data_IF_677805860047
#
_entry.id   IF_677805860047
#
_cell.length_a   1.000
_cell.length_b   1.000
_cell.length_c   1.000
_cell.angle_alpha   90.00
_cell.angle_beta   90.00
_cell.angle_gamma   90.00
#
_symmetry.space_group_name_H-M   'P 1'
#
loop_
_entity.id
_entity.type
_entity.pdbx_description
1 polymer ?
2 non-polymer ?
3 water ?
#
# COMPACT_ATOMS: atom_id res chain seq x y z
N UNK A 1 -8.01 25.41 -2.92
CA UNK A 1 -7.97 24.44 -4.06
C UNK A 1 -9.14 23.47 -4.02
N UNK A 2 -9.44 22.88 -5.17
CA UNK A 2 -10.34 21.72 -5.24
C UNK A 2 -9.66 20.55 -4.54
N UNK A 3 -10.43 19.81 -3.75
CA UNK A 3 -9.93 18.57 -3.15
C UNK A 3 -9.59 17.58 -4.28
N UNK A 4 -8.52 16.78 -4.14
CA UNK A 4 -8.27 15.74 -5.15
C UNK A 4 -9.42 14.74 -5.19
N UNK A 5 -9.59 14.10 -6.33
CA UNK A 5 -10.72 13.20 -6.52
C UNK A 5 -10.74 12.05 -5.50
N UNK A 6 -11.93 11.70 -4.98
CA UNK A 6 -12.05 10.46 -4.22
C UNK A 6 -11.63 9.25 -5.05
N UNK A 7 -11.00 8.29 -4.40
CA UNK A 7 -10.76 6.98 -5.00
C UNK A 7 -12.10 6.27 -4.96
N UNK A 8 -12.45 5.57 -6.04
CA UNK A 8 -13.70 4.82 -6.12
C UNK A 8 -13.42 3.32 -6.08
N UNK A 9 -14.31 2.59 -5.42
CA UNK A 9 -14.22 1.14 -5.34
C UNK A 9 -14.79 0.50 -6.61
N UNK A 10 -14.77 -0.82 -6.66
CA UNK A 10 -15.25 -1.55 -7.83
C UNK A 10 -16.75 -1.41 -8.08
N UNK A 11 -17.49 -0.91 -7.09
CA UNK A 11 -18.93 -0.63 -7.20
C UNK A 11 -19.22 0.86 -7.43
N UNK A 12 -18.16 1.65 -7.63
CA UNK A 12 -18.28 3.06 -7.97
C UNK A 12 -18.48 3.98 -6.78
N UNK A 13 -18.30 3.46 -5.57
CA UNK A 13 -18.50 4.24 -4.35
C UNK A 13 -17.19 4.79 -3.80
N UNK A 14 -17.24 5.97 -3.19
CA UNK A 14 -16.05 6.58 -2.60
C UNK A 14 -15.47 5.68 -1.52
N UNK A 15 -14.16 5.48 -1.56
CA UNK A 15 -13.48 4.82 -0.44
C UNK A 15 -13.53 5.71 0.80
N UNK A 16 -13.73 5.07 1.94
CA UNK A 16 -13.72 5.78 3.22
C UNK A 16 -12.74 5.17 4.20
N UNK A 17 -12.22 6.03 5.08
CA UNK A 17 -11.36 5.56 6.16
C UNK A 17 -12.15 4.66 7.12
N UNK A 18 -11.47 3.68 7.70
CA UNK A 18 -12.11 2.77 8.66
C UNK A 18 -13.03 1.74 8.04
N UNK A 19 -12.88 1.50 6.74
CA UNK A 19 -13.69 0.53 6.03
C UNK A 19 -12.73 -0.45 5.35
N UNK A 20 -13.03 -1.74 5.44
CA UNK A 20 -12.19 -2.77 4.83
C UNK A 20 -12.33 -2.82 3.33
N UNK A 21 -11.17 -2.88 2.65
CA UNK A 21 -11.09 -3.10 1.20
C UNK A 21 -10.05 -4.16 0.91
N UNK A 22 -10.25 -4.84 -0.22
CA UNK A 22 -9.19 -5.63 -0.84
C UNK A 22 -8.54 -4.80 -1.94
N UNK A 23 -7.22 -4.91 -2.07
CA UNK A 23 -6.50 -4.34 -3.20
C UNK A 23 -6.31 -5.47 -4.20
N UNK A 24 -6.99 -5.35 -5.34
CA UNK A 24 -7.01 -6.41 -6.35
C UNK A 24 -6.28 -6.00 -7.61
N UNK A 25 -5.67 -6.98 -8.31
CA UNK A 25 -5.01 -6.69 -9.58
C UNK A 25 -6.02 -6.45 -10.68
N UNK A 26 -5.74 -5.50 -11.55
CA UNK A 26 -6.58 -5.29 -12.73
C UNK A 26 -6.19 -6.26 -13.84
N UNK A 27 -4.89 -6.48 -14.05
CA UNK A 27 -4.45 -7.46 -15.05
C UNK A 27 -4.60 -8.85 -14.45
N UNK A 28 -5.43 -9.66 -15.11
CA UNK A 28 -5.75 -11.01 -14.66
C UNK A 28 -4.64 -12.00 -14.99
N UNK A 29 -4.74 -13.16 -14.35
CA UNK A 29 -3.90 -14.32 -14.66
C UNK A 29 -2.51 -14.33 -14.08
N UNK A 30 -2.24 -13.43 -13.12
CA UNK A 30 -0.91 -13.31 -12.51
C UNK A 30 -0.88 -13.62 -11.02
N UNK A 31 -1.99 -13.47 -10.34
CA UNK A 31 -2.07 -13.61 -8.89
C UNK A 31 -3.39 -13.05 -8.40
N UNK A 32 -3.58 -13.07 -7.09
CA UNK A 32 -4.80 -12.59 -6.47
C UNK A 32 -4.60 -11.23 -5.84
N UNK A 33 -5.39 -10.95 -4.81
CA UNK A 33 -5.28 -9.68 -4.09
C UNK A 33 -4.08 -9.62 -3.16
N UNK A 34 -3.87 -8.45 -2.56
CA UNK A 34 -2.73 -8.29 -1.67
C UNK A 34 -2.98 -8.96 -0.34
N UNK A 35 -1.89 -9.47 0.23
CA UNK A 35 -1.92 -10.22 1.48
C UNK A 35 -0.58 -10.06 2.19
N UNK A 36 -0.40 -10.84 3.26
CA UNK A 36 0.82 -10.85 4.05
C UNK A 36 1.47 -12.21 4.00
N UNK A 37 2.80 -12.22 3.97
CA UNK A 37 3.55 -13.48 4.01
C UNK A 37 4.89 -13.25 4.64
N UNK A 38 5.45 -14.32 5.20
CA UNK A 38 6.82 -14.33 5.69
C UNK A 38 7.69 -14.74 4.50
N UNK A 39 8.45 -13.79 3.93
CA UNK A 39 9.17 -14.03 2.65
C UNK A 39 10.66 -14.34 2.79
N UNK A 40 11.25 -13.90 3.90
CA UNK A 40 12.70 -13.86 4.03
C UNK A 40 13.18 -14.79 5.11
N UNK A 41 14.12 -14.30 5.91
CA UNK A 41 14.74 -15.11 6.93
C UNK A 41 13.76 -15.32 8.08
N UNK A 42 13.36 -14.22 8.71
CA UNK A 42 12.48 -14.28 9.88
C UNK A 42 11.00 -14.25 9.51
N UNK A 43 10.16 -14.76 10.41
CA UNK A 43 8.71 -14.76 10.19
C UNK A 43 8.09 -13.37 10.30
N UNK A 44 8.66 -12.52 11.16
CA UNK A 44 8.08 -11.21 11.48
C UNK A 44 9.12 -10.09 11.36
N UNK A 45 8.72 -8.87 11.00
CA UNK A 45 7.36 -8.53 10.53
C UNK A 45 7.02 -9.21 9.20
N UNK A 46 5.74 -9.33 8.92
CA UNK A 46 5.29 -9.87 7.65
C UNK A 46 5.52 -8.87 6.51
N UNK A 47 5.67 -9.38 5.30
CA UNK A 47 5.81 -8.54 4.13
C UNK A 47 4.51 -8.52 3.32
N UNK A 48 4.32 -7.45 2.56
CA UNK A 48 3.15 -7.32 1.71
C UNK A 48 3.45 -8.00 0.37
N UNK A 49 2.58 -8.92 -0.01
CA UNK A 49 2.75 -9.67 -1.26
C UNK A 49 1.44 -9.82 -1.99
N UNK A 50 1.52 -10.11 -3.28
CA UNK A 50 0.34 -10.51 -4.03
C UNK A 50 0.09 -11.99 -3.77
N UNK A 51 -1.15 -12.38 -3.45
CA UNK A 51 -1.53 -13.79 -3.36
C UNK A 51 -1.10 -14.55 -4.60
N UNK A 52 -0.55 -15.75 -4.42
CA UNK A 52 -0.24 -16.62 -5.53
C UNK A 52 -1.51 -16.97 -6.33
N UNK A 53 -2.57 -17.33 -5.63
CA UNK A 53 -3.77 -17.85 -6.29
C UNK A 53 -4.66 -16.75 -6.80
N UNK A 54 -5.01 -16.81 -8.09
CA UNK A 54 -5.85 -15.79 -8.73
C UNK A 54 -7.24 -15.68 -8.10
N UNK A 55 -7.79 -16.78 -7.62
CA UNK A 55 -9.12 -16.74 -7.02
C UNK A 55 -9.19 -16.00 -5.68
N UNK A 56 -8.05 -15.80 -5.02
CA UNK A 56 -8.06 -15.20 -3.69
C UNK A 56 -8.08 -13.67 -3.73
N UNK A 57 -8.97 -13.10 -2.94
CA UNK A 57 -9.01 -11.64 -2.72
C UNK A 57 -7.88 -11.15 -1.82
N UNK A 58 -7.19 -12.05 -1.12
CA UNK A 58 -6.15 -11.66 -0.19
C UNK A 58 -6.73 -11.32 1.17
N UNK A 59 -6.16 -10.33 1.84
CA UNK A 59 -6.62 -9.89 3.17
C UNK A 59 -7.12 -8.47 3.11
N UNK A 60 -8.17 -8.16 3.89
CA UNK A 60 -8.69 -6.81 3.92
C UNK A 60 -7.79 -5.84 4.66
N UNK A 61 -7.86 -4.59 4.22
CA UNK A 61 -7.07 -3.52 4.80
C UNK A 61 -7.85 -2.22 4.83
N UNK A 62 -7.29 -1.25 5.53
CA UNK A 62 -7.87 0.09 5.61
C UNK A 62 -6.85 1.13 5.25
N UNK A 63 -7.38 2.30 4.89
CA UNK A 63 -6.61 3.50 4.57
C UNK A 63 -6.97 4.59 5.57
N UNK A 64 -5.97 5.30 6.09
CA UNK A 64 -6.22 6.41 7.02
C UNK A 64 -5.48 7.63 6.49
N UNK A 65 -6.23 8.68 6.10
CA UNK A 65 -5.57 9.87 5.60
C UNK A 65 -4.65 10.54 6.60
N UNK A 66 -3.61 11.18 6.08
CA UNK A 66 -2.64 11.90 6.89
C UNK A 66 -3.28 12.99 7.75
N UNK A 67 -4.34 13.62 7.23
CA UNK A 67 -5.12 14.60 7.97
C UNK A 67 -6.20 13.80 8.70
N UNK A 68 -5.96 13.38 9.97
CA UNK A 68 -6.79 12.53 10.82
C UNK A 68 -8.30 12.67 10.71
N UNK A 69 -8.76 13.90 10.78
CA UNK A 69 -10.19 14.24 10.67
C UNK A 69 -10.85 13.73 9.36
N UNK A 70 -10.12 13.82 8.25
CA UNK A 70 -10.66 13.49 6.91
C UNK A 70 -11.11 12.03 6.78
N UNK A 71 -12.28 11.82 6.18
CA UNK A 71 -12.90 10.49 6.04
C UNK A 71 -12.88 9.88 4.65
N UNK A 72 -12.76 10.69 3.61
CA UNK A 72 -12.75 10.20 2.22
C UNK A 72 -11.32 9.89 1.82
N UNK A 73 -11.13 8.74 1.16
CA UNK A 73 -9.81 8.37 0.62
C UNK A 73 -9.71 8.97 -0.78
N UNK A 74 -8.75 9.87 -0.97
CA UNK A 74 -8.56 10.60 -2.20
C UNK A 74 -7.23 10.26 -2.83
N UNK A 75 -7.13 10.49 -4.14
CA UNK A 75 -5.86 10.37 -4.82
C UNK A 75 -4.90 11.47 -4.37
N UNK A 76 -3.63 11.26 -4.70
CA UNK A 76 -2.59 12.26 -4.51
C UNK A 76 -2.45 12.71 -3.06
N UNK A 77 -2.72 11.81 -2.12
CA UNK A 77 -2.83 12.13 -0.69
C UNK A 77 -2.17 11.03 0.11
N UNK A 78 -1.35 11.39 1.09
CA UNK A 78 -0.67 10.40 1.91
C UNK A 78 -1.64 9.69 2.86
N UNK A 79 -1.47 8.37 2.97
CA UNK A 79 -2.24 7.50 3.87
C UNK A 79 -1.34 6.53 4.60
N UNK A 80 -1.75 6.19 5.82
CA UNK A 80 -1.30 4.94 6.45
C UNK A 80 -2.18 3.80 5.94
N UNK A 81 -1.58 2.68 5.55
CA UNK A 81 -2.32 1.52 5.06
C UNK A 81 -2.01 0.38 6.02
N UNK A 82 -3.03 -0.35 6.47
CA UNK A 82 -2.80 -1.49 7.36
C UNK A 82 -3.81 -2.58 7.15
N UNK A 83 -3.36 -3.82 7.23
CA UNK A 83 -4.28 -4.97 7.16
C UNK A 83 -5.07 -5.08 8.47
N UNK A 84 -6.32 -5.48 8.36
CA UNK A 84 -7.26 -5.42 9.50
C UNK A 84 -7.14 -6.54 10.54
N UNK A 85 -6.89 -7.76 10.10
CA UNK A 85 -6.91 -8.89 11.01
C UNK A 85 -5.57 -9.08 11.71
N UNK A 86 -5.61 -9.76 12.86
CA UNK A 86 -4.40 -10.12 13.56
C UNK A 86 -3.62 -11.17 12.78
N UNK A 87 -2.36 -11.32 13.14
CA UNK A 87 -1.41 -12.17 12.43
C UNK A 87 -0.57 -12.94 13.44
N UNK A 88 0.38 -13.73 12.95
CA UNK A 88 1.33 -14.42 13.84
C UNK A 88 2.33 -13.49 14.52
N UNK A 89 2.39 -12.22 14.12
CA UNK A 89 3.40 -11.28 14.59
C UNK A 89 2.82 -10.27 15.56
N UNK A 90 3.62 -9.90 16.57
CA UNK A 90 3.27 -8.78 17.45
C UNK A 90 3.37 -7.46 16.68
N UNK A 91 4.34 -7.37 15.78
CA UNK A 91 4.56 -6.18 14.95
C UNK A 91 3.30 -5.86 14.15
N UNK A 92 3.05 -4.57 13.95
CA UNK A 92 1.85 -4.12 13.28
C UNK A 92 1.80 -4.56 11.82
N UNK A 93 0.60 -4.46 11.27
CA UNK A 93 0.37 -4.72 9.85
C UNK A 93 0.40 -3.43 9.03
N UNK A 94 0.92 -2.35 9.61
CA UNK A 94 0.96 -1.05 8.96
C UNK A 94 2.13 -1.02 7.97
N UNK A 95 1.82 -0.67 6.71
CA UNK A 95 2.81 -0.71 5.64
C UNK A 95 3.95 0.29 5.88
N UNK A 96 5.16 -0.15 5.55
CA UNK A 96 6.35 0.67 5.67
C UNK A 96 7.27 0.32 4.54
N UNK A 97 7.85 1.32 3.89
CA UNK A 97 8.83 1.04 2.84
C UNK A 97 10.20 0.83 3.50
N UNK A 98 10.97 -0.14 2.99
CA UNK A 98 12.30 -0.41 3.55
C UNK A 98 13.29 -0.76 2.46
N UNK A 99 14.44 -0.10 2.49
CA UNK A 99 15.53 -0.39 1.55
C UNK A 99 16.21 -1.71 1.88
N UNK A 100 16.39 -2.53 0.85
CA UNK A 100 17.08 -3.82 0.98
C UNK A 100 18.47 -3.68 0.37
N UNK A 101 19.49 -3.71 1.26
CA UNK A 101 20.90 -3.55 0.86
C UNK A 101 21.37 -4.56 -0.19
N UNK A 102 20.85 -5.78 -0.14
CA UNK A 102 21.31 -6.88 -1.00
C UNK A 102 20.70 -6.90 -2.40
N UNK A 103 19.56 -6.24 -2.58
CA UNK A 103 18.90 -6.15 -3.90
C UNK A 103 18.85 -4.72 -4.47
N UNK A 104 19.09 -3.71 -3.63
CA UNK A 104 18.87 -2.33 -4.02
C UNK A 104 17.41 -1.93 -4.19
N UNK A 105 16.47 -2.82 -3.84
CA UNK A 105 15.04 -2.52 -3.99
C UNK A 105 14.51 -1.91 -2.71
N UNK A 106 13.46 -1.13 -2.86
CA UNK A 106 12.72 -0.58 -1.73
C UNK A 106 11.39 -1.33 -1.66
N UNK A 107 11.29 -2.22 -0.67
CA UNK A 107 10.14 -3.11 -0.54
C UNK A 107 9.11 -2.58 0.45
N UNK A 108 7.86 -2.99 0.25
CA UNK A 108 6.82 -2.75 1.25
C UNK A 108 6.83 -3.89 2.26
N UNK A 109 7.15 -3.55 3.50
CA UNK A 109 7.04 -4.49 4.62
C UNK A 109 6.00 -3.92 5.59
N UNK A 110 5.95 -4.46 6.80
CA UNK A 110 5.03 -3.94 7.82
C UNK A 110 5.80 -3.56 9.09
N UNK A 111 5.11 -3.51 10.24
CA UNK A 111 5.71 -3.03 11.47
C UNK A 111 5.78 -1.52 11.56
N UNK A 112 5.03 -0.80 10.73
CA UNK A 112 5.04 0.67 10.77
C UNK A 112 4.31 1.22 11.99
N UNK A 113 4.73 2.39 12.45
CA UNK A 113 4.01 3.17 13.47
C UNK A 113 2.95 4.06 12.80
N UNK A 114 1.76 4.13 13.39
CA UNK A 114 0.66 4.99 12.90
C UNK A 114 0.85 6.46 13.23
N UNK A 115 0.36 7.33 12.35
CA UNK A 115 0.26 8.76 12.64
C UNK A 115 1.61 9.44 12.71
N UNK A 116 1.68 10.49 13.54
CA UNK A 116 2.89 11.28 13.72
C UNK A 116 3.57 11.58 12.37
N UNK A 117 2.81 12.19 11.42
CA UNK A 117 3.41 12.46 10.11
C UNK A 117 4.60 13.42 10.19
N UNK A 118 5.69 13.04 9.53
CA UNK A 118 6.93 13.82 9.52
C UNK A 118 8.10 12.92 9.24
N UNK A 119 9.33 13.43 9.44
CA UNK A 119 10.54 12.62 9.16
C UNK A 119 10.53 11.32 9.94
N UNK A 120 10.04 11.34 11.19
CA UNK A 120 10.08 10.15 12.03
C UNK A 120 9.28 8.96 11.47
N UNK A 121 8.24 9.23 10.67
CA UNK A 121 7.41 8.18 10.06
C UNK A 121 7.38 8.27 8.53
N UNK A 122 8.40 8.89 7.95
CA UNK A 122 8.43 9.18 6.51
C UNK A 122 8.09 7.97 5.65
N UNK A 123 8.59 6.80 6.03
CA UNK A 123 8.45 5.59 5.22
C UNK A 123 7.09 4.89 5.33
N UNK A 124 6.15 5.48 6.07
CA UNK A 124 4.87 4.85 6.38
C UNK A 124 3.70 5.46 5.65
N UNK A 125 3.97 6.32 4.66
CA UNK A 125 2.93 7.07 3.97
C UNK A 125 2.89 6.73 2.49
N UNK A 126 1.69 6.38 2.01
CA UNK A 126 1.47 5.89 0.65
C UNK A 126 0.33 6.63 -0.01
N UNK A 127 0.44 6.77 -1.33
CA UNK A 127 -0.57 7.42 -2.15
C UNK A 127 -1.21 6.44 -3.09
N UNK A 128 -2.42 6.79 -3.50
CA UNK A 128 -3.12 6.15 -4.60
C UNK A 128 -3.20 7.18 -5.72
N UNK A 129 -2.85 6.79 -6.95
CA UNK A 129 -2.93 7.70 -8.09
C UNK A 129 -3.70 7.02 -9.20
N UNK A 130 -4.32 7.84 -10.03
CA UNK A 130 -5.06 7.34 -11.18
C UNK A 130 -4.11 6.67 -12.15
N UNK A 131 -4.56 5.58 -12.76
CA UNK A 131 -3.78 4.86 -13.75
C UNK A 131 -4.77 4.34 -14.78
N UNK A 132 -4.90 5.07 -15.89
CA UNK A 132 -5.89 4.79 -16.93
C UNK A 132 -7.28 4.75 -16.29
N UNK A 133 -8.01 3.64 -16.36
CA UNK A 133 -9.34 3.58 -15.74
C UNK A 133 -9.33 3.04 -14.31
N UNK A 134 -8.15 2.76 -13.78
CA UNK A 134 -8.03 2.21 -12.43
C UNK A 134 -6.96 3.01 -11.69
N UNK A 135 -6.15 2.34 -10.86
CA UNK A 135 -5.24 3.04 -9.96
C UNK A 135 -3.89 2.36 -9.90
N UNK A 136 -2.95 3.08 -9.27
CA UNK A 136 -1.67 2.49 -8.88
C UNK A 136 -1.36 3.01 -7.48
N UNK A 137 -0.48 2.29 -6.78
CA UNK A 137 0.02 2.72 -5.49
C UNK A 137 1.36 3.39 -5.70
N UNK A 138 1.61 4.44 -4.92
CA UNK A 138 2.82 5.27 -5.09
C UNK A 138 3.38 5.54 -3.70
N UNK A 139 4.70 5.57 -3.61
CA UNK A 139 5.39 6.12 -2.44
C UNK A 139 6.01 7.44 -2.84
N UNK A 140 5.48 8.55 -2.31
CA UNK A 140 6.16 9.83 -2.44
C UNK A 140 5.61 10.79 -1.39
N UNK A 141 6.03 10.62 -0.13
CA UNK A 141 5.40 11.37 0.95
C UNK A 141 5.72 12.85 0.90
N UNK A 142 4.75 13.65 1.31
CA UNK A 142 4.96 15.09 1.45
C UNK A 142 4.83 15.52 2.91
N UNK A 143 4.94 14.58 3.83
CA UNK A 143 4.81 14.86 5.27
C UNK A 143 5.98 15.63 5.90
N UNK A 144 7.09 15.72 5.19
CA UNK A 144 8.31 16.34 5.72
C UNK A 144 8.91 17.27 4.66
N UNK A 145 8.73 18.58 4.84
CA UNK A 145 9.14 19.50 3.77
C UNK A 145 10.66 19.63 3.58
N UNK A 146 11.47 19.30 4.60
CA UNK A 146 12.93 19.28 4.44
C UNK A 146 13.51 17.91 4.06
N UNK A 147 12.68 16.87 4.07
CA UNK A 147 13.09 15.53 3.67
C UNK A 147 13.13 15.41 2.16
N UNK A 148 13.93 14.45 1.69
CA UNK A 148 14.08 14.15 0.28
C UNK A 148 13.84 12.66 0.03
N UNK A 149 12.57 12.22 0.15
CA UNK A 149 12.30 10.78 -0.03
C UNK A 149 12.59 10.32 -1.45
N UNK A 150 13.03 9.06 -1.58
CA UNK A 150 13.14 8.42 -2.88
C UNK A 150 11.73 7.96 -3.27
N UNK A 151 11.17 8.58 -4.29
CA UNK A 151 9.80 8.29 -4.72
C UNK A 151 9.71 7.25 -5.82
N UNK A 152 8.56 6.60 -5.93
CA UNK A 152 8.33 5.72 -7.05
C UNK A 152 6.94 5.12 -7.04
N UNK A 153 6.56 4.58 -8.19
CA UNK A 153 5.39 3.73 -8.33
C UNK A 153 5.69 2.39 -7.70
N UNK A 154 4.66 1.76 -7.14
CA UNK A 154 4.79 0.43 -6.57
C UNK A 154 4.43 -0.61 -7.63
N UNK A 155 5.32 -1.60 -7.81
CA UNK A 155 5.12 -2.72 -8.72
C UNK A 155 5.47 -4.02 -8.05
N UNK A 156 5.40 -5.10 -8.81
CA UNK A 156 5.72 -6.43 -8.32
C UNK A 156 7.21 -6.72 -8.56
N UNK A 157 7.87 -7.29 -7.55
CA UNK A 157 9.26 -7.74 -7.68
C UNK A 157 9.34 -9.11 -7.03
N UNK A 158 9.83 -10.10 -7.75
CA UNK A 158 9.93 -11.45 -7.24
C UNK A 158 11.15 -11.57 -6.33
N UNK A 159 10.93 -12.03 -5.10
CA UNK A 159 12.03 -12.30 -4.17
C UNK A 159 11.69 -13.54 -3.39
N UNK A 160 12.62 -14.50 -3.34
CA UNK A 160 12.41 -15.78 -2.65
C UNK A 160 11.13 -16.49 -3.09
N UNK A 161 10.80 -16.33 -4.37
CA UNK A 161 9.59 -16.92 -4.94
C UNK A 161 8.29 -16.20 -4.64
N UNK A 162 8.31 -15.07 -3.92
CA UNK A 162 7.11 -14.32 -3.58
C UNK A 162 6.95 -13.12 -4.48
N UNK A 163 5.71 -12.74 -4.73
CA UNK A 163 5.38 -11.55 -5.49
C UNK A 163 5.35 -10.37 -4.55
N UNK A 164 6.53 -9.86 -4.24
CA UNK A 164 6.67 -8.73 -3.32
C UNK A 164 6.29 -7.44 -4.00
N UNK A 165 6.01 -6.42 -3.19
CA UNK A 165 5.76 -5.08 -3.69
C UNK A 165 7.01 -4.21 -3.44
N UNK A 166 7.42 -3.49 -4.47
CA UNK A 166 8.59 -2.65 -4.39
C UNK A 166 8.46 -1.47 -5.33
N UNK A 167 9.23 -0.43 -5.11
CA UNK A 167 9.29 0.65 -6.09
C UNK A 167 9.76 0.08 -7.42
N UNK A 168 9.10 0.45 -8.52
CA UNK A 168 9.29 -0.24 -9.79
C UNK A 168 9.06 0.68 -10.95
N UNK A 169 9.72 0.35 -12.06
CA UNK A 169 9.49 1.01 -13.34
C UNK A 169 8.19 0.53 -14.01
N UNK A 170 7.60 -0.54 -13.47
CA UNK A 170 6.33 -1.07 -14.00
C UNK A 170 5.26 -0.98 -12.90
N UNK A 171 4.36 0.03 -12.97
CA UNK A 171 3.34 0.10 -11.90
C UNK A 171 2.38 -1.08 -11.90
N UNK A 172 2.03 -1.54 -10.72
CA UNK A 172 1.05 -2.61 -10.55
C UNK A 172 -0.34 -1.95 -10.55
N UNK A 173 -1.15 -2.23 -11.58
CA UNK A 173 -2.47 -1.60 -11.70
C UNK A 173 -3.46 -2.31 -10.78
N UNK A 174 -4.15 -1.52 -9.96
CA UNK A 174 -5.02 -2.06 -8.93
C UNK A 174 -6.40 -1.44 -8.96
N UNK A 175 -7.33 -2.14 -8.35
CA UNK A 175 -8.67 -1.65 -8.06
C UNK A 175 -9.00 -2.07 -6.63
N UNK A 176 -10.04 -1.47 -6.07
CA UNK A 176 -10.35 -1.59 -4.64
C UNK A 176 -11.73 -2.17 -4.47
N UNK A 177 -11.82 -3.35 -3.86
CA UNK A 177 -13.09 -4.03 -3.66
C UNK A 177 -13.50 -3.91 -2.21
N UNK A 178 -14.66 -3.34 -1.95
CA UNK A 178 -15.18 -3.26 -0.60
C UNK A 178 -15.39 -4.68 -0.05
N UNK A 179 -14.78 -4.98 1.09
CA UNK A 179 -14.82 -6.33 1.65
C UNK A 179 -16.10 -6.60 2.44
X LIG B 1 13.19 -7.17 4.52
X LIG B 1 13.00 -8.13 3.47
X LIG B 1 11.90 -6.39 4.73
X LIG B 1 11.40 -5.83 3.50
X LIG C 1 -1.00 -8.10 15.20
X LIG C 1 -1.11 -9.53 15.22
X LIG C 1 -0.99 -7.61 13.76
X LIG C 1 0.16 -8.10 13.08
X LIG D 1 -8.26 -11.32 -7.48
X LIG D 1 -7.70 -12.00 -8.61
X LIG D 1 -9.60 -11.93 -7.07
X LIG D 1 -10.53 -12.00 -8.17
X LIG E 1 2.15 -15.95 -0.46
X LIG E 1 3.00 -16.31 -1.53
X LIG E 1 0.83 -15.46 -1.03
X LIG E 1 0.18 -16.50 -1.76
X LIG F 1 -16.71 10.83 -6.29
X LIG F 1 -16.29 11.05 -7.64
X LIG F 1 -18.14 10.28 -6.22
X LIG F 1 -18.55 9.63 -7.44
X LIG G 1 19.57 22.58 -0.59
X LIG G 1 20.89 22.05 -0.58
X LIG G 1 18.58 21.44 -0.78
X LIG G 1 18.64 20.54 0.35
X LIG H 1 -13.25 -1.85 -11.48
X LIG H 1 -14.56 -1.29 -11.42
X LIG H 1 -12.67 -1.54 -12.85
X LIG H 1 -11.57 -2.40 -13.22
#
# INVERSE_FOLDING_TARGET
ESAPDPVLDTEGKQLRSGVDYYILPVIRGRGGGLTLASTGNENCPLDVVQEQHEVSNGLPLTFTPVNPKKGVIRVSTDHNIKFSASTICVQSTLWKLEYDESSGQRFVTTGGVEGNPGRETLDNWFKIEKYEDDYKLVFCPTVCDFCKPVCGDIGIYIQNGYRRLALSDVPFKVMFKKA
EDO C1 O1 C2 O2
EDO C1 O1 C2 O2
EDO C1 O1 C2 O2
EDO C1 O1 C2 O2
EDO C1 O1 C2 O2
EDO C1 O1 C2 O2
EDO C1 O1 C2 O2
#
